data_IF_943813600751
#
_entry.id   IF_943813600751
#
_cell.length_a   1.000
_cell.length_b   1.000
_cell.length_c   1.000
_cell.angle_alpha   90.00
_cell.angle_beta   90.00
_cell.angle_gamma   90.00
#
_symmetry.space_group_name_H-M   'P 1'
#
loop_
_entity.id
_entity.type
_entity.pdbx_description
1 polymer ?
#
# COMPACT_ATOMS: atom_id res chain seq x y z
N UNK A 1 4.29 -16.64 11.30
CA UNK A 1 4.45 -16.31 9.49
C UNK A 1 3.01 -15.12 9.55
N UNK A 2 1.87 -15.44 9.85
CA UNK A 2 0.74 -14.67 9.32
C UNK A 2 0.84 -13.21 10.06
N UNK A 3 1.63 -12.92 11.06
CA UNK A 3 1.80 -11.49 11.80
C UNK A 3 2.68 -10.39 11.24
N UNK A 4 4.08 -11.54 10.28
CA UNK A 4 4.62 -10.79 9.35
C UNK A 4 4.59 -10.72 7.95
N UNK A 5 3.84 -11.15 7.84
CA UNK A 5 2.70 -10.61 6.61
C UNK A 5 1.93 -9.21 6.80
N UNK A 6 1.10 -9.97 7.69
CA UNK A 6 0.29 -8.36 8.58
C UNK A 6 1.21 -7.36 8.52
N UNK A 7 1.81 -7.44 9.33
CA UNK A 7 3.28 -5.87 9.61
C UNK A 7 3.75 -5.63 8.04
N UNK A 8 4.06 -6.52 6.88
CA UNK A 8 4.64 -6.31 6.06
C UNK A 8 3.20 -5.32 5.02
N UNK A 9 2.41 -5.92 5.05
CA UNK A 9 0.94 -5.78 4.14
C UNK A 9 0.41 -3.91 4.74
N UNK A 10 0.58 -4.20 5.85
CA UNK A 10 0.25 -2.98 6.82
C UNK A 10 1.47 -1.57 6.35
N UNK A 11 2.57 -2.07 6.39
CA UNK A 11 3.56 -0.96 6.56
C UNK A 11 3.82 -0.53 4.70
N UNK A 12 3.46 -1.93 3.85
CA UNK A 12 3.85 -1.15 2.44
C UNK A 12 2.34 -0.24 2.14
N UNK A 13 1.22 -1.22 2.37
CA UNK A 13 -0.25 -0.16 2.02
C UNK A 13 -0.51 1.14 3.03
N UNK A 14 0.60 1.16 3.58
CA UNK A 14 0.15 3.16 4.19
C UNK A 14 1.33 3.93 3.69
N UNK A 15 2.63 2.91 3.10
CA UNK A 15 3.55 3.85 2.48
C UNK A 15 3.18 4.08 1.16
N UNK A 16 2.34 3.24 0.11
CA UNK A 16 1.87 3.51 -0.86
C UNK A 16 0.91 4.17 -1.01
N UNK A 17 -0.04 4.20 -0.02
CA UNK A 17 -1.36 5.27 0.38
C UNK A 17 -0.57 6.40 0.81
N UNK A 18 0.29 6.90 1.16
CA UNK A 18 1.10 7.78 1.44
C UNK A 18 1.75 8.56 -0.05
N UNK A 19 2.51 7.52 -0.29
CA UNK A 19 3.32 8.62 -1.81
C UNK A 19 1.83 8.58 -2.58
N UNK A 20 0.90 8.27 -2.97
CA UNK A 20 -0.56 7.84 -3.78
C UNK A 20 -1.16 9.50 -3.12
N UNK A 21 -1.62 9.75 -2.20
CA UNK A 21 -1.88 10.86 -1.40
C UNK A 21 -0.67 12.02 -1.89
N UNK A 22 0.00 11.69 -1.99
CA UNK A 22 1.24 13.16 -2.42
C UNK A 22 0.98 13.06 -3.69
N UNK A 23 0.81 12.06 -4.35
CA UNK A 23 1.24 12.33 -5.98
C UNK A 23 0.09 13.20 -6.34
N UNK A 24 -1.37 12.52 -5.62
CA UNK A 24 -2.68 13.03 -6.13
C UNK A 24 -2.79 14.75 -5.67
N UNK A 25 -2.57 15.06 -4.72
CA UNK A 25 -1.97 16.28 -4.35
C UNK A 25 -1.20 17.22 -4.94
N UNK A 26 -0.03 16.86 -5.10
CA UNK A 26 1.13 17.72 -6.44
C UNK A 26 0.36 17.25 -7.67
N UNK A 27 -0.56 17.07 -7.99
CA UNK A 27 -1.59 16.78 -9.35
C UNK A 27 -2.85 17.91 -9.44
N UNK A 28 -2.81 18.11 -8.12
CA UNK A 28 -4.10 19.40 -7.84
C UNK A 28 -5.04 18.48 -7.76
N UNK A 29 -5.39 17.49 -7.71
CA UNK A 29 -6.16 16.75 -7.06
C UNK A 29 -6.84 16.41 -5.60
N UNK A 30 -7.14 17.36 -4.86
CA UNK A 30 -7.67 17.23 -3.36
C UNK A 30 -8.80 17.49 -3.05
N UNK A 31 -9.64 16.63 -4.23
CA UNK A 31 -10.91 15.76 -3.56
C UNK A 31 -10.57 15.23 -2.28
N UNK A 32 -11.50 14.90 -1.31
CA UNK A 32 -12.14 14.13 -0.53
C UNK A 32 -12.45 12.78 -0.99
N UNK A 33 -12.63 12.35 -2.33
CA UNK A 33 -12.82 11.42 -2.90
C UNK A 33 -11.57 10.40 -3.47
N UNK A 34 -10.98 11.49 -4.44
CA UNK A 34 -9.84 11.39 -4.54
C UNK A 34 -8.79 11.00 -3.90
N UNK A 35 -8.42 11.28 -2.56
CA UNK A 35 -7.88 10.71 -1.41
C UNK A 35 -7.99 9.70 -1.29
N UNK A 36 -9.37 9.30 -1.14
CA UNK A 36 -9.88 7.86 -0.66
C UNK A 36 -9.74 6.67 -1.85
N UNK A 37 -9.32 6.89 -2.82
CA UNK A 37 -9.20 6.30 -4.19
C UNK A 37 -7.81 5.81 -3.71
N UNK A 38 -6.63 7.02 -3.39
CA UNK A 38 -5.54 6.62 -3.39
C UNK A 38 -5.13 5.49 -2.46
N UNK A 39 -5.57 5.93 -1.60
CA UNK A 39 -5.57 4.82 0.12
C UNK A 39 -6.07 3.46 -0.49
N UNK A 40 -7.26 3.32 -1.17
CA UNK A 40 -7.49 1.81 -1.31
C UNK A 40 -6.78 1.33 -2.26
N UNK A 41 -6.43 1.89 -3.74
CA UNK A 41 -5.75 1.89 -4.30
C UNK A 41 -4.10 1.49 -4.10
N UNK A 42 -3.61 1.89 -3.24
CA UNK A 42 -2.80 1.88 -2.40
C UNK A 42 -2.37 0.81 -1.32
N UNK A 43 -3.47 0.61 -1.05
CA UNK A 43 -3.63 -0.89 -0.07
C UNK A 43 -4.13 -2.01 -1.03
N UNK A 44 -4.73 -1.73 -2.21
CA UNK A 44 -5.12 -2.80 -3.27
C UNK A 44 -3.66 -3.87 -3.89
N UNK A 45 -3.02 -2.53 -4.03
CA UNK A 45 -1.32 -2.87 -4.66
C UNK A 45 -0.62 -3.35 -3.47
N UNK A 46 -0.59 -3.23 -2.38
CA UNK A 46 0.22 -3.66 -1.08
C UNK A 46 -0.23 -5.00 -1.08
N UNK A 47 -1.18 -5.73 -1.07
CA UNK A 47 -1.37 -7.07 -1.07
C UNK A 47 -0.90 -8.05 -1.55
N UNK A 48 -0.50 -7.93 -3.15
CA UNK A 48 0.44 -8.56 -4.29
C UNK A 48 1.80 -8.16 -3.68
N UNK A 49 2.04 -7.49 -3.28
CA UNK A 49 3.47 -7.44 -2.66
C UNK A 49 3.69 -8.10 -1.75
N UNK A 50 3.34 -7.96 -0.59
CA UNK A 50 3.09 -8.18 0.61
C UNK A 50 3.39 -10.06 0.54
N UNK A 51 2.53 -10.50 -0.30
CA UNK A 51 2.65 -11.76 -0.67
C UNK A 51 3.31 -12.14 -1.37
N UNK A 52 4.16 -11.59 -2.34
CA UNK A 52 5.38 -11.81 -3.39
C UNK A 52 6.73 -11.92 -2.34
N UNK A 53 6.80 -10.96 -1.43
CA UNK A 53 7.67 -10.49 -0.38
C UNK A 53 7.58 -12.26 0.65
N UNK A 54 6.82 -12.10 1.17
CA UNK A 54 6.37 -13.38 2.20
C UNK A 54 6.82 -14.87 1.68
N UNK A 55 6.31 -15.04 0.26
CA UNK A 55 7.00 -15.92 -0.52
C UNK A 55 8.74 -16.21 -0.15
N UNK A 56 9.16 -15.13 -0.82
CA UNK A 56 10.49 -14.47 -0.94
C UNK A 56 11.39 -15.48 0.07
N UNK A 57 10.77 -13.83 1.58
CA UNK A 57 11.23 -14.58 2.76
C UNK A 57 11.00 -16.05 3.24
N UNK A 58 9.94 -16.71 2.91
CA UNK A 58 9.59 -18.32 3.23
C UNK A 58 10.74 -19.58 2.69
N UNK A 59 11.49 -18.96 1.65
CA UNK A 59 12.31 -19.70 0.66
C UNK A 59 13.87 -19.66 1.18
N UNK A 60 13.88 -19.52 2.66
CA UNK A 60 15.20 -19.23 2.77
C UNK A 60 15.32 -20.67 3.88
#
# INVERSE_FOLDING_TARGET
MSHLVLILHLFIGATLAGVGIVVLLVAGGGSGWSLAAAVVLGFAVAFPIALALARAMGED
#
